data_IF_970302588056
#
_entry.id   IF_970302588056
#
_cell.length_a   1.000
_cell.length_b   1.000
_cell.length_c   1.000
_cell.angle_alpha   90.00
_cell.angle_beta   90.00
_cell.angle_gamma   90.00
#
_symmetry.space_group_name_H-M   'P 1'
#
loop_
_entity.id
_entity.type
_entity.pdbx_description
1 polymer ?
#
# COMPACT_ATOMS: atom_id res chain seq x y z
N UNK A 1 -18.01 -21.16 10.35
CA UNK A 1 -18.28 -21.55 9.35
C UNK A 1 -17.78 -20.98 8.47
N UNK A 2 -16.32 -22.09 7.78
CA UNK A 2 -14.95 -21.87 7.09
C UNK A 2 -15.77 -22.80 5.74
N UNK A 3 -15.82 -22.08 4.59
CA UNK A 3 -16.27 -22.64 3.39
C UNK A 3 -14.74 -23.20 2.39
N UNK A 4 -14.77 -24.30 2.29
CA UNK A 4 -13.68 -24.71 1.52
C UNK A 4 -13.42 -24.79 0.23
N UNK A 5 -12.38 -24.22 -0.48
CA UNK A 5 -12.45 -24.56 -1.46
C UNK A 5 -10.81 -25.48 -1.91
N UNK A 6 -11.33 -26.21 -2.59
CA UNK A 6 -10.11 -27.29 -2.91
C UNK A 6 -9.44 -26.61 -4.34
N UNK A 7 -7.93 -26.24 -4.28
CA UNK A 7 -7.45 -25.67 -5.33
C UNK A 7 -6.76 -27.30 -5.70
N UNK A 8 -6.88 -27.28 -7.12
CA UNK A 8 -5.78 -28.52 -7.70
C UNK A 8 -4.25 -28.29 -7.39
N UNK A 9 -3.72 -27.61 -7.18
CA UNK A 9 -2.19 -27.58 -7.42
C UNK A 9 -1.23 -27.57 -5.50
N UNK A 10 -1.70 -28.71 -4.97
CA UNK A 10 -1.21 -29.16 -3.71
C UNK A 10 -0.88 -27.81 -2.88
N UNK A 11 -1.41 -26.55 -2.67
CA UNK A 11 -1.67 -25.40 -2.26
C UNK A 11 -3.24 -25.01 -2.31
N UNK A 12 -3.38 -24.99 -0.67
CA UNK A 12 -4.59 -24.34 0.00
C UNK A 12 -4.21 -22.88 0.71
N UNK A 13 -5.79 -22.90 0.31
CA UNK A 13 -5.94 -20.93 0.85
C UNK A 13 -6.32 -21.43 2.42
N UNK A 14 -5.92 -20.74 3.26
CA UNK A 14 -6.87 -20.21 4.83
C UNK A 14 -7.22 -19.00 4.70
N UNK A 15 -8.76 -19.46 5.36
CA UNK A 15 -9.28 -17.58 5.07
C UNK A 15 -9.32 -17.30 6.61
N UNK A 16 -9.18 -16.75 7.09
CA UNK A 16 -9.70 -15.88 8.40
C UNK A 16 -9.97 -14.52 8.36
N UNK A 17 -11.13 -14.02 9.61
CA UNK A 17 -11.23 -12.83 9.53
C UNK A 17 -10.90 -12.37 11.14
N UNK A 18 -10.05 -11.68 11.02
CA UNK A 18 -9.59 -10.31 12.21
C UNK A 18 -11.03 -10.13 13.27
N UNK A 19 -11.18 -9.80 14.34
CA UNK A 19 -11.85 -9.22 14.95
C UNK A 19 -12.02 -8.02 15.24
N UNK A 20 -11.20 -7.27 13.94
CA UNK A 20 -11.03 -5.47 13.83
C UNK A 20 -11.60 -5.83 12.69
N UNK A 21 -12.20 -6.72 12.04
CA UNK A 21 -13.14 -6.23 10.63
C UNK A 21 -12.33 -6.72 9.23
N UNK A 22 -11.14 -7.42 9.55
CA UNK A 22 -10.16 -7.61 8.31
C UNK A 22 -10.02 -9.22 7.52
N UNK A 23 -10.19 -9.09 6.66
CA UNK A 23 -9.65 -10.66 5.95
C UNK A 23 -8.71 -11.02 5.63
N UNK A 24 -8.08 -12.22 6.20
CA UNK A 24 -6.05 -12.58 5.93
C UNK A 24 -6.93 -13.71 4.93
N UNK A 25 -6.46 -13.28 3.69
CA UNK A 25 -6.04 -15.24 2.60
C UNK A 25 -4.61 -15.43 3.17
N UNK A 26 -4.05 -16.93 3.79
CA UNK A 26 -2.95 -17.16 3.62
C UNK A 26 -2.99 -18.91 2.91
N UNK A 27 -1.89 -18.53 1.81
CA UNK A 27 -1.65 -19.37 1.03
C UNK A 27 -0.81 -20.55 1.65
N UNK A 28 -1.09 -21.40 1.43
CA UNK A 28 -0.32 -22.70 2.66
C UNK A 28 -0.31 -24.08 1.48
N UNK A 29 0.95 -24.80 1.89
CA UNK A 29 1.19 -26.33 1.22
C UNK A 29 0.13 -27.31 2.35
N UNK A 30 -0.35 -28.08 1.77
CA UNK A 30 -2.07 -29.05 2.13
C UNK A 30 -1.60 -29.54 3.44
N UNK A 31 0.11 -29.84 4.02
CA UNK A 31 0.30 -30.09 5.30
C UNK A 31 0.44 -29.22 6.31
N UNK A 32 0.49 -27.94 6.17
CA UNK A 32 0.60 -26.56 6.94
C UNK A 32 -0.80 -26.57 7.07
N UNK A 33 -1.74 -26.59 6.47
CA UNK A 33 -3.16 -26.60 6.50
C UNK A 33 -3.69 -27.48 7.55
N UNK A 34 -3.26 -28.93 7.41
CA UNK A 34 -3.92 -30.10 8.27
C UNK A 34 -3.25 -30.08 9.73
N UNK A 35 -1.79 -29.15 9.77
CA UNK A 35 -1.54 -28.40 10.87
C UNK A 35 -2.10 -27.61 11.65
N UNK A 36 -2.66 -26.64 10.60
CA UNK A 36 -3.50 -25.65 11.58
C UNK A 36 -4.33 -26.03 11.81
N UNK A 37 -5.18 -26.83 11.32
CA UNK A 37 -6.79 -27.36 11.49
C UNK A 37 -6.76 -28.15 12.72
N UNK A 38 -5.41 -29.12 13.14
CA UNK A 38 -5.20 -29.62 14.11
C UNK A 38 -4.45 -29.74 15.44
N UNK A 39 -3.59 -28.59 15.21
CA UNK A 39 -3.56 -27.66 15.97
C UNK A 39 -3.45 -26.55 16.75
N UNK A 40 -4.70 -26.11 17.99
CA UNK A 40 -4.76 -24.61 18.01
C UNK A 40 -3.64 -23.76 18.48
N UNK A 41 -2.34 -24.24 19.39
CA UNK A 41 -1.70 -23.24 19.36
C UNK A 41 -0.83 -22.81 18.26
N UNK A 42 -0.74 -23.83 16.85
CA UNK A 42 -0.02 -23.37 16.18
C UNK A 42 -0.84 -22.27 15.35
N UNK A 43 -2.50 -22.24 14.92
CA UNK A 43 -3.10 -21.47 14.73
C UNK A 43 -2.99 -20.28 15.40
N UNK A 44 -2.94 -20.24 16.69
CA UNK A 44 -2.98 -19.01 17.18
C UNK A 44 -1.47 -17.98 16.85
N UNK A 45 -0.35 -18.91 16.58
CA UNK A 45 0.58 -18.30 16.35
C UNK A 45 0.89 -17.57 15.06
N UNK A 46 0.46 -18.40 14.05
CA UNK A 46 0.09 -18.15 12.67
C UNK A 46 -0.75 -16.97 12.56
N UNK A 47 -1.93 -16.76 12.81
CA UNK A 47 -2.84 -15.57 12.68
C UNK A 47 -1.92 -14.43 14.10
N UNK A 48 -1.59 -14.61 15.11
CA UNK A 48 -0.97 -13.45 15.53
C UNK A 48 0.62 -13.12 14.77
N UNK A 49 1.36 -13.50 14.53
CA UNK A 49 2.61 -13.23 13.05
C UNK A 49 1.53 -12.78 11.37
N UNK A 50 0.61 -13.35 11.42
CA UNK A 50 0.00 -12.44 10.27
C UNK A 50 -0.67 -10.89 10.77
N UNK A 51 -0.98 -11.05 11.96
CA UNK A 51 -1.64 -9.76 12.53
C UNK A 51 -1.00 -8.53 12.74
N UNK A 52 0.55 -9.40 13.24
CA UNK A 52 2.24 -8.33 13.46
C UNK A 52 2.25 -7.63 11.64
N UNK A 53 2.21 -8.07 11.12
CA UNK A 53 2.73 -8.17 10.03
C UNK A 53 1.99 -7.26 9.09
N UNK A 54 0.82 -7.08 9.64
CA UNK A 54 -0.62 -6.25 8.94
C UNK A 54 -0.10 -5.04 9.49
N UNK A 55 -0.09 -4.92 10.56
CA UNK A 55 0.00 -3.62 11.85
C UNK A 55 1.23 -3.14 11.23
N UNK A 56 2.60 -3.51 10.98
CA UNK A 56 3.38 -3.61 10.49
C UNK A 56 3.22 -2.67 8.72
N UNK A 57 2.74 -3.51 8.07
CA UNK A 57 2.96 -2.88 6.51
C UNK A 57 1.67 -1.69 6.63
N UNK A 58 0.92 -1.37 7.16
CA UNK A 58 -0.05 -0.35 7.57
C UNK A 58 0.69 0.55 8.24
N UNK A 59 1.70 0.69 9.04
CA UNK A 59 2.29 2.07 9.40
C UNK A 59 3.18 2.30 8.62
N UNK A 60 3.77 1.17 7.63
CA UNK A 60 4.34 1.39 6.62
C UNK A 60 3.95 2.21 5.09
N UNK A 61 2.64 1.90 4.75
CA UNK A 61 2.45 2.30 4.27
C UNK A 61 1.83 3.68 4.09
N UNK A 62 1.48 4.19 5.48
CA UNK A 62 0.90 5.47 6.24
C UNK A 62 2.33 6.61 5.62
N UNK A 63 3.34 6.00 6.29
CA UNK A 63 4.60 6.90 6.19
C UNK A 63 4.83 7.01 4.33
N UNK A 64 5.06 5.91 3.70
CA UNK A 64 5.26 5.83 2.00
C UNK A 64 4.23 7.14 1.72
N UNK A 65 2.28 7.25 1.90
CA UNK A 65 1.41 8.05 1.29
C UNK A 65 1.77 9.04 1.53
N UNK A 66 2.52 9.73 3.25
CA UNK A 66 2.34 10.93 3.48
C UNK A 66 3.56 11.26 2.78
N UNK A 67 4.96 10.36 2.77
CA UNK A 67 5.99 11.13 1.52
C UNK A 67 5.79 11.67 0.39
N UNK A 68 4.44 10.55 -0.35
CA UNK A 68 4.37 11.15 -1.87
C UNK A 68 3.56 12.31 -1.74
N UNK A 69 2.79 12.61 -0.40
CA UNK A 69 1.83 13.71 -0.67
C UNK A 69 2.89 15.34 -0.50
N UNK A 70 3.78 14.53 0.45
CA UNK A 70 5.00 15.92 0.52
C UNK A 70 5.04 16.21 -1.14
N UNK A 71 6.16 15.19 -1.28
CA UNK A 71 6.65 15.19 -2.91
C UNK A 71 5.82 15.55 -4.26
N UNK A 72 4.57 14.94 -3.98
CA UNK A 72 3.88 15.89 -5.06
C UNK A 72 3.83 17.44 -4.81
N UNK A 73 3.63 17.60 -3.49
CA UNK A 73 3.08 19.39 -3.25
C UNK A 73 4.41 20.20 -3.94
N UNK A 74 5.76 19.51 -3.82
CA UNK A 74 6.68 20.21 -3.56
C UNK A 74 7.07 20.59 -5.45
N UNK A 75 6.66 19.15 -6.36
CA UNK A 75 6.67 19.09 -7.40
C UNK A 75 5.75 20.45 -8.11
N UNK A 76 4.12 20.58 -7.74
CA UNK A 76 3.57 21.40 -8.14
C UNK A 76 3.94 22.97 -7.59
N UNK A 77 4.51 23.27 -6.37
CA UNK A 77 5.57 24.46 -6.36
C UNK A 77 6.65 24.60 -7.54
N UNK A 78 7.29 23.95 -7.73
CA UNK A 78 8.43 24.08 -8.40
C UNK A 78 7.87 24.32 -9.97
N UNK A 79 6.61 23.67 -10.62
CA UNK A 79 5.86 24.13 -11.59
C UNK A 79 5.95 25.04 -11.87
N UNK A 80 4.98 25.65 -10.53
CA UNK A 80 4.49 27.08 -10.95
C UNK A 80 5.65 28.05 -10.23
N UNK A 81 6.79 28.27 -9.94
CA UNK A 81 7.89 29.15 -9.97
C UNK A 81 8.41 29.19 -11.01
N UNK A 82 8.34 28.01 -12.04
CA UNK A 82 9.03 27.74 -13.44
C UNK A 82 8.03 28.47 -14.37
N UNK A 83 7.23 28.04 -14.03
CA UNK A 83 5.64 29.20 -14.71
C UNK A 83 5.41 30.42 -14.72
N UNK A 84 5.75 31.10 -13.82
CA UNK A 84 5.62 32.96 -13.19
C UNK A 84 6.80 33.49 -13.84
N UNK A 85 8.58 32.51 -13.55
CA UNK A 85 9.63 32.83 -14.13
C UNK A 85 9.58 33.81 -15.76
N UNK A 86 8.79 32.14 -16.57
CA UNK A 86 8.76 31.73 -17.65
C UNK A 86 7.55 33.55 -18.48
N UNK A 87 6.35 33.15 -17.81
CA UNK A 87 5.60 34.46 -17.96
C UNK A 87 6.28 35.79 -17.84
N UNK A 88 6.66 36.34 -16.57
CA UNK A 88 7.85 37.45 -16.43
C UNK A 88 8.62 37.80 -17.88
N UNK A 89 9.44 36.84 -17.82
CA UNK A 89 10.90 36.78 -18.97
C UNK A 89 9.91 36.89 -20.28
N UNK A 90 8.77 36.68 -20.62
CA UNK A 90 8.13 36.79 -21.90
C UNK A 90 7.40 37.95 -21.83
N UNK A 91 6.70 38.21 -20.90
CA UNK A 91 6.30 39.78 -20.87
C UNK A 91 6.98 41.03 -20.96
N UNK A 92 8.27 41.10 -19.96
CA UNK A 92 9.33 41.86 -20.92
C UNK A 92 10.18 41.99 -21.86
N UNK A 93 10.39 40.26 -22.79
CA UNK A 93 10.55 40.65 -23.92
C UNK A 93 9.87 41.18 -24.75
N UNK A 94 8.61 40.89 -24.66
CA UNK A 94 7.57 41.77 -25.55
C UNK A 94 7.40 43.25 -25.54
N UNK A 95 7.27 43.80 -23.69
CA UNK A 95 7.49 45.25 -23.70
C UNK A 95 8.84 45.88 -24.24
N UNK A 96 9.91 45.03 -24.35
CA UNK A 96 11.12 46.03 -24.94
C UNK A 96 10.93 45.74 -26.76
N UNK A 97 10.26 44.88 -27.22
CA UNK A 97 10.32 44.66 -28.26
C UNK A 97 8.92 45.88 -29.31
N UNK A 98 8.20 46.46 -28.23
CA UNK A 98 7.53 47.52 -29.00
C UNK A 98 8.32 48.85 -28.62
N UNK A 99 8.83 49.24 -27.70
CA UNK A 99 9.38 50.66 -27.26
C UNK A 99 10.75 50.66 -28.74
N UNK A 100 10.36 50.80 -29.61
CA UNK A 100 10.81 51.10 -30.92
C UNK A 100 10.52 51.86 -32.36
#
# INVERSE_FOLDING_TARGET
MSQIIHSQFGSSVIKFTFPCGGVCHLRVTQDIKQKFEAEPQYRAEIIGKAHESLKKKKAEKQLLEETKRIEEEKEKEKAKQQQETFQYFTTLQFVFRFIR
#
